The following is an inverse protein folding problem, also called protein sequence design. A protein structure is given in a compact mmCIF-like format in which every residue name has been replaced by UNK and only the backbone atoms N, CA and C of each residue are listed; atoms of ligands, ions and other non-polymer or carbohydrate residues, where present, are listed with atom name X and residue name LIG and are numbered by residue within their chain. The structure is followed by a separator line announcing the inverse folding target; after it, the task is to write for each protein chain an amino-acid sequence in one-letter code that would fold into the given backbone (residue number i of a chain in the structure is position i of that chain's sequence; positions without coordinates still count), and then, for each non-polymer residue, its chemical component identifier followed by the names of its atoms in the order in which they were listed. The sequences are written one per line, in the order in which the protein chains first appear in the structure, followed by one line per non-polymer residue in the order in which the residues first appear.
data_IF_876547348043
#
_entry.id   IF_876547348043
#
_cell.length_a   1.000
_cell.length_b   1.000
_cell.length_c   1.000
_cell.angle_alpha   90.00
_cell.angle_beta   90.00
_cell.angle_gamma   90.00
#
_symmetry.space_group_name_H-M   'P 1'
#
loop_
_entity.id
_entity.type
_entity.pdbx_description
1 polymer ?
#
# COMPACT_ATOMS: atom_id res chain seq x y z
N UNK A 1 11.17 -6.17 -1.82
CA UNK A 1 9.56 -6.09 -1.54
C UNK A 1 9.61 -6.22 -3.46
N UNK A 2 8.77 -7.27 -4.15
CA UNK A 2 8.96 -7.54 -5.29
C UNK A 2 7.20 -7.60 -5.95
N UNK A 3 7.22 -6.67 -6.65
CA UNK A 3 5.37 -6.47 -7.24
C UNK A 3 5.92 -6.44 -8.68
N UNK A 4 5.33 -7.37 -9.27
CA UNK A 4 5.47 -7.35 -11.16
C UNK A 4 6.35 -8.75 -11.45
N UNK A 5 7.17 -8.20 -12.42
CA UNK A 5 8.14 -9.26 -13.43
C UNK A 5 7.79 -9.87 -14.53
N UNK A 6 8.71 -10.47 -14.94
CA UNK A 6 8.32 -11.10 -16.23
C UNK A 6 8.62 -12.36 -16.17
N UNK A 7 7.30 -13.42 -16.48
CA UNK A 7 7.68 -14.73 -16.15
C UNK A 7 7.30 -15.40 -17.32
N UNK A 8 8.01 -16.37 -17.53
CA UNK A 8 8.32 -17.27 -18.76
C UNK A 8 7.31 -18.67 -18.24
N UNK A 9 5.89 -18.76 -19.01
CA UNK A 9 5.00 -19.83 -18.77
C UNK A 9 5.28 -20.73 -19.47
N UNK A 10 5.40 -22.16 -18.65
CA UNK A 10 5.86 -23.17 -19.17
C UNK A 10 4.71 -24.24 -19.28
N UNK A 11 4.20 -24.65 -20.07
CA UNK A 11 3.36 -26.01 -20.48
C UNK A 11 3.46 -27.05 -19.39
N UNK A 12 2.30 -27.60 -18.87
CA UNK A 12 2.45 -29.01 -18.02
C UNK A 12 3.13 -28.51 -16.28
N UNK A 13 3.21 -26.58 -16.13
CA UNK A 13 3.64 -26.67 -15.20
C UNK A 13 2.65 -25.89 -14.12
N UNK A 14 2.64 -26.83 -12.90
CA UNK A 14 1.32 -25.95 -11.59
C UNK A 14 2.09 -24.51 -11.47
N UNK A 15 1.23 -23.19 -11.56
CA UNK A 15 1.82 -22.10 -11.43
C UNK A 15 1.38 -21.72 -9.94
N UNK A 16 2.07 -20.70 -8.96
CA UNK A 16 1.67 -20.46 -7.84
C UNK A 16 2.06 -18.79 -7.91
N UNK A 17 1.43 -18.08 -6.87
CA UNK A 17 1.63 -16.80 -6.69
C UNK A 17 1.43 -16.40 -5.80
N UNK A 18 2.74 -15.84 -4.80
CA UNK A 18 2.98 -15.86 -3.51
C UNK A 18 2.60 -13.85 -3.56
N UNK A 19 1.96 -13.76 -2.23
CA UNK A 19 1.31 -12.90 -2.37
C UNK A 19 2.07 -12.26 -0.83
N UNK A 20 2.71 -11.24 -0.40
CA UNK A 20 3.56 -10.83 0.96
C UNK A 20 3.32 -9.55 1.62
N UNK A 21 2.88 -9.08 2.35
CA UNK A 21 2.40 -7.68 3.49
C UNK A 21 3.37 -7.89 4.22
N UNK A 22 4.67 -6.49 4.00
CA UNK A 22 5.60 -6.27 5.12
C UNK A 22 4.99 -4.62 6.19
N UNK A 23 5.03 -4.61 7.16
CA UNK A 23 4.79 -3.57 7.55
C UNK A 23 5.92 -2.59 7.57
N UNK A 24 6.08 -1.33 7.14
CA UNK A 24 6.87 -0.43 7.22
C UNK A 24 7.14 0.45 8.82
N UNK A 25 8.89 -0.47 8.74
CA UNK A 25 9.15 0.10 10.40
C UNK A 25 9.17 1.84 10.11
N UNK A 26 8.68 2.29 11.54
CA UNK A 26 8.81 3.46 11.84
C UNK A 26 8.01 4.60 10.96
N UNK A 27 6.72 3.83 10.59
CA UNK A 27 5.36 4.32 9.19
C UNK A 27 4.50 5.44 10.05
N UNK A 28 5.00 5.88 11.12
CA UNK A 28 4.09 6.60 11.95
C UNK A 28 3.71 5.91 13.58
N UNK A 29 2.91 6.76 14.41
CA UNK A 29 2.57 6.34 15.55
C UNK A 29 1.62 5.28 16.12
N UNK A 30 0.94 4.26 15.10
CA UNK A 30 0.21 3.17 16.01
C UNK A 30 0.69 1.88 15.41
N UNK A 31 1.59 0.94 15.23
CA UNK A 31 1.46 -0.18 14.62
C UNK A 31 0.50 -0.98 13.68
N UNK A 32 0.10 -1.10 12.57
CA UNK A 32 -0.71 -1.81 11.87
C UNK A 32 0.02 -3.21 12.07
N UNK A 33 -0.88 -4.26 13.16
CA UNK A 33 -0.78 -5.51 12.37
C UNK A 33 -1.51 -6.12 11.69
N UNK A 34 -1.42 -6.79 10.21
CA UNK A 34 -1.84 -7.02 9.81
C UNK A 34 -1.88 -8.70 9.70
N UNK A 35 -3.27 -9.53 9.95
CA UNK A 35 -3.33 -10.81 10.49
C UNK A 35 -2.52 -11.58 9.64
N UNK A 36 -3.63 -11.43 8.57
CA UNK A 36 -3.15 -12.59 7.47
C UNK A 36 -4.05 -11.95 6.01
N UNK A 37 -3.52 -12.73 4.76
CA UNK A 37 -4.03 -12.21 3.22
C UNK A 37 -5.32 -13.64 3.46
N UNK A 38 -6.45 -12.61 3.31
CA UNK A 38 -7.88 -13.37 3.21
C UNK A 38 -8.12 -13.77 1.81
N UNK A 39 -7.50 -13.03 1.03
CA UNK A 39 -7.87 -13.90 -0.95
C UNK A 39 -6.63 -13.08 -1.53
N UNK A 40 -6.85 -13.91 -2.79
CA UNK A 40 -5.85 -13.18 -3.85
C UNK A 40 -6.44 -13.40 -4.97
N UNK A 41 -6.85 -12.40 -6.17
CA UNK A 41 -7.27 -12.68 -7.25
C UNK A 41 -6.40 -12.21 -8.00
N UNK A 42 -6.78 -12.63 -9.49
CA UNK A 42 -5.78 -12.03 -10.94
C UNK A 42 -6.83 -11.90 -11.91
N UNK A 43 -6.89 -10.74 -12.68
CA UNK A 43 -7.68 -10.26 -13.46
C UNK A 43 -7.26 -9.21 -14.60
N UNK A 44 -8.02 -8.79 -15.51
CA UNK A 44 -7.11 -7.53 -15.99
C UNK A 44 -5.96 -8.14 -16.93
N UNK A 45 -5.92 -9.69 -17.75
CA UNK A 45 -5.05 -9.55 -18.53
C UNK A 45 -5.43 -9.13 -19.95
N UNK A 46 -3.91 -8.41 -20.73
CA UNK A 46 -4.37 -7.98 -21.30
C UNK A 46 -2.89 -8.20 -22.51
N UNK A 47 -2.86 -8.21 -23.81
CA UNK A 47 -1.77 -8.91 -24.86
C UNK A 47 -1.06 -7.38 -25.22
N UNK A 48 0.80 -7.92 -24.70
CA UNK A 48 1.20 -6.63 -25.04
C UNK A 48 2.50 -6.71 -25.95
N UNK A 49 2.90 -6.28 -26.65
CA UNK A 49 4.18 -6.19 -27.55
C UNK A 49 4.92 -5.54 -26.62
N UNK A 50 6.04 -6.21 -26.85
CA UNK A 50 7.62 -5.27 -26.30
C UNK A 50 7.52 -4.37 -26.56
N UNK A 51 7.25 -3.40 -27.62
CA UNK A 51 7.56 -2.32 -28.42
C UNK A 51 6.84 -1.21 -27.63
N UNK A 52 5.96 -1.89 -26.63
CA UNK A 52 4.85 -1.06 -25.98
C UNK A 52 5.50 -0.76 -24.69
N UNK A 53 5.26 0.86 -24.00
CA UNK A 53 5.59 0.89 -22.52
C UNK A 53 5.81 -0.11 -21.65
N UNK A 54 5.86 -0.43 -20.66
CA UNK A 54 5.50 -1.02 -19.53
C UNK A 54 4.05 -0.73 -18.66
N UNK A 55 3.58 -1.54 -18.15
CA UNK A 55 2.41 -0.72 -17.44
C UNK A 55 3.08 -0.38 -15.93
N UNK A 56 2.63 1.05 -15.82
CA UNK A 56 2.72 1.45 -14.70
C UNK A 56 1.31 1.58 -14.04
N UNK A 57 1.70 0.44 -12.64
CA UNK A 57 -0.12 1.17 -11.47
C UNK A 57 0.30 2.34 -10.61
N UNK A 58 1.39 2.79 -10.64
CA UNK A 58 1.58 4.16 -9.86
C UNK A 58 0.84 6.00 -10.95
N UNK A 59 -0.08 6.27 -11.29
CA UNK A 59 0.03 7.57 -12.28
C UNK A 59 -0.13 8.32 -11.30
N UNK A 60 0.63 9.34 -11.86
CA UNK A 60 1.09 10.88 -11.13
C UNK A 60 -0.61 11.66 -10.56
N UNK A 61 -1.44 11.21 -11.30
CA UNK A 61 -2.77 11.62 -10.38
C UNK A 61 -3.20 11.06 -9.44
N UNK A 62 -3.20 9.49 -9.42
CA UNK A 62 -3.52 8.50 -8.18
C UNK A 62 -2.54 8.85 -6.93
N UNK A 63 -1.12 9.32 -7.54
CA UNK A 63 -0.13 9.56 -6.19
C UNK A 63 -0.35 10.96 -5.76
N UNK A 64 -1.01 11.95 -6.96
CA UNK A 64 -1.16 13.22 -6.19
C UNK A 64 -2.67 13.43 -5.42
N UNK A 65 -3.61 12.16 -5.54
CA UNK A 65 -4.71 12.08 -4.42
C UNK A 65 -3.98 11.41 -3.12
N UNK A 66 -3.57 10.54 -3.27
CA UNK A 66 -2.58 9.63 -2.34
C UNK A 66 -1.75 10.99 -0.97
N UNK A 67 -1.30 11.69 -1.72
CA UNK A 67 -0.37 12.90 -1.38
C UNK A 67 -1.83 13.53 -0.84
N UNK A 68 -2.15 14.10 -1.15
CA UNK A 68 -3.64 14.59 -0.82
C UNK A 68 -3.88 14.80 0.72
N UNK A 69 -4.62 13.26 0.57
CA UNK A 69 -5.26 12.49 1.64
C UNK A 69 -4.09 12.50 3.19
N UNK A 70 -3.13 12.06 2.71
CA UNK A 70 -1.79 11.96 3.46
C UNK A 70 -1.81 13.39 4.17
N UNK A 71 -1.36 14.34 3.45
CA UNK A 71 -1.35 16.00 4.16
C UNK A 71 -2.70 16.28 4.58
N UNK A 72 -3.57 16.06 4.61
CA UNK A 72 -4.94 16.11 5.09
C UNK A 72 -5.02 15.16 6.45
N UNK A 73 -4.52 13.76 6.51
CA UNK A 73 -4.74 13.52 7.53
C UNK A 73 -3.46 14.05 8.46
N UNK A 74 -2.32 14.49 7.96
CA UNK A 74 -1.28 14.94 9.12
C UNK A 74 -1.68 16.71 9.72
N UNK A 75 -2.54 17.15 8.67
CA UNK A 75 -2.95 18.59 9.40
C UNK A 75 -4.26 18.23 10.61
N UNK A 76 -4.76 17.05 10.59
CA UNK A 76 -5.61 16.67 11.76
C UNK A 76 -4.94 16.19 12.56
N UNK A 77 -3.83 15.41 11.94
CA UNK A 77 -2.88 14.85 13.74
C UNK A 77 -1.93 16.19 14.28
N UNK A 78 -1.71 17.10 13.45
CA UNK A 78 -1.16 18.44 13.79
C UNK A 78 -1.81 19.19 14.87
N UNK A 79 -3.03 19.27 14.76
CA UNK A 79 -4.38 20.10 15.14
C UNK A 79 -4.74 19.48 16.21
N UNK A 80 -4.55 18.23 16.33
CA UNK A 80 -5.30 17.22 17.28
C UNK A 80 -4.06 17.00 18.22
N UNK A 81 -2.71 17.10 18.12
CA UNK A 81 -1.30 17.18 19.01
C UNK A 81 -1.37 18.89 19.55
N UNK A 82 -1.72 19.63 18.91
CA UNK A 82 -1.74 21.50 19.33
C UNK A 82 -2.74 21.48 20.56
N UNK A 83 -3.76 21.02 20.30
CA UNK A 83 -5.22 21.05 21.37
C UNK A 83 -4.83 20.08 22.27
N UNK A 84 -3.88 19.04 22.68
CA UNK A 84 -3.34 18.39 23.62
C UNK A 84 -2.72 18.98 24.44
N UNK A 85 -1.34 19.74 23.87
CA UNK A 85 -0.30 20.12 24.35
C UNK A 85 -1.01 21.76 24.59
N UNK A 86 -1.80 22.45 24.26
CA UNK A 86 -2.53 23.79 24.66
C UNK A 86 -3.45 23.21 26.27
N UNK A 87 -3.68 21.66 26.40
CA UNK A 87 -4.32 21.48 27.24
C UNK A 87 -3.85 21.34 28.80
N UNK A 88 -2.84 20.83 28.70
CA UNK A 88 -1.46 20.43 29.38
C UNK A 88 -0.89 21.89 29.89
N UNK A 89 -0.51 22.79 29.01
CA UNK A 89 0.01 23.60 29.24
C UNK A 89 -0.64 25.06 29.84
N UNK A 90 -2.00 24.69 30.38
CA UNK A 90 -2.82 25.29 30.72
C UNK A 90 -3.30 25.01 32.15
N UNK A 91 -2.61 23.81 32.58
CA UNK A 91 -3.15 22.86 33.69
C UNK A 91 -2.33 23.32 34.74
N UNK A 92 -2.93 24.06 35.75
CA UNK A 92 -2.49 24.55 37.05
C UNK A 92 -1.30 23.54 37.73
N UNK A 93 -1.73 22.27 37.89
CA UNK A 93 -0.99 21.47 38.72
C UNK A 93 -0.40 20.63 37.79
N UNK A 94 0.63 20.65 37.14
CA UNK A 94 0.87 19.02 36.27
C UNK A 94 1.64 18.04 37.55
N UNK A 95 1.43 16.97 37.02
CA UNK A 95 1.69 15.54 37.60
C UNK A 95 3.32 15.46 37.21
N UNK A 96 4.20 14.64 37.42
CA UNK A 96 5.21 13.83 36.85
C UNK A 96 4.44 13.37 35.33
N UNK A 97 3.80 12.36 35.14
CA UNK A 97 2.95 12.24 34.08
C UNK A 97 2.33 12.79 33.62
N UNK A 98 1.84 14.08 33.56
CA UNK A 98 1.80 14.97 32.95
C UNK A 98 2.89 15.78 32.33
N UNK A 99 4.16 15.60 32.66
CA UNK A 99 5.29 16.42 31.82
C UNK A 99 6.06 15.29 31.36
N UNK A 100 5.70 13.94 31.10
CA UNK A 100 6.16 13.15 30.54
C UNK A 100 5.29 12.69 29.09
N UNK A 101 3.96 13.32 29.35
CA UNK A 101 3.07 13.08 28.56
C UNK A 101 3.24 14.50 27.78
N UNK A 102 3.72 15.44 28.11
CA UNK A 102 3.81 16.78 27.14
C UNK A 102 4.63 16.73 26.36
N UNK A 103 6.16 15.51 27.24
CA UNK A 103 7.49 15.93 26.37
C UNK A 103 7.28 14.84 24.58
N UNK A 104 6.45 13.81 25.55
CA UNK A 104 6.12 13.18 24.34
C UNK A 104 4.54 13.42 23.17
N UNK A 105 4.45 14.35 23.63
CA UNK A 105 3.76 14.91 22.67
C UNK A 105 4.11 15.81 21.89
N UNK A 106 4.64 16.30 21.95
CA UNK A 106 6.13 17.63 21.89
C UNK A 106 6.79 16.71 20.72
N UNK A 107 7.59 16.09 20.95
CA UNK A 107 8.22 14.97 20.35
C UNK A 107 7.33 14.53 19.01
N UNK A 108 6.17 14.05 19.00
CA UNK A 108 5.49 13.83 18.07
C UNK A 108 5.16 14.65 17.18
N UNK A 109 4.57 16.16 17.70
CA UNK A 109 4.65 17.02 16.89
C UNK A 109 6.39 17.46 16.25
N UNK A 110 7.35 17.15 16.60
CA UNK A 110 8.62 17.18 16.20
C UNK A 110 8.45 16.08 14.60
N UNK A 111 8.34 15.22 15.00
CA UNK A 111 8.01 13.80 13.90
C UNK A 111 7.51 14.57 12.65
N UNK A 112 5.82 14.72 12.96
CA UNK A 112 5.01 15.19 12.28
C UNK A 112 5.62 15.99 11.24
N UNK A 113 6.54 16.83 11.63
CA UNK A 113 6.85 18.15 10.72
C UNK A 113 8.24 17.54 9.70
N UNK A 114 8.84 16.29 10.18
CA UNK A 114 9.79 15.74 9.34
C UNK A 114 8.99 14.78 8.02
N UNK A 115 7.49 14.20 8.68
CA UNK A 115 7.04 13.15 8.08
C UNK A 115 6.37 14.06 7.02
N UNK A 116 5.60 15.64 7.32
CA UNK A 116 4.77 16.43 5.85
C UNK A 116 6.13 16.29 4.93
N UNK A 117 7.15 16.81 5.42
CA UNK A 117 8.69 16.86 4.64
C UNK A 117 8.63 15.37 3.77
N UNK A 118 8.19 14.79 4.57
CA UNK A 118 9.10 13.06 3.40
C UNK A 118 7.48 13.26 2.63
N UNK A 119 6.79 13.49 2.55
CA UNK A 119 5.31 12.91 2.25
C UNK A 119 5.69 13.69 0.65
N UNK A 120 6.14 15.04 0.87
CA UNK A 120 6.04 15.77 0.00
C UNK A 120 7.17 15.52 -1.45
N UNK A 121 8.06 15.11 -0.97
CA UNK A 121 9.47 14.15 -1.40
C UNK A 121 9.67 12.96 -1.04
N UNK A 122 8.71 12.10 -1.55
CA UNK A 122 9.06 10.56 -1.44
C UNK A 122 10.27 10.14 -1.61
N UNK A 123 11.27 9.79 -0.66
CA UNK A 123 12.51 9.16 -0.86
C UNK A 123 12.90 7.62 -0.94
N UNK A 124 13.67 7.59 -1.97
CA UNK A 124 13.73 5.89 -2.50
C UNK A 124 13.72 5.07 -1.20
N UNK A 125 13.06 4.03 -1.32
CA UNK A 125 13.05 2.88 0.23
C UNK A 125 12.22 3.45 1.43
N UNK A 126 11.73 4.91 1.11
CA UNK A 126 10.81 5.33 2.57
C UNK A 126 9.50 4.52 3.26
N UNK A 127 9.37 3.89 2.38
CA UNK A 127 7.74 3.23 2.66
C UNK A 127 6.83 4.13 2.44
N UNK A 128 7.08 5.32 2.29
CA UNK A 128 6.21 6.50 1.50
C UNK A 128 5.37 5.97 0.20
N UNK A 129 3.68 6.47 0.37
CA UNK A 129 3.14 6.42 -0.95
C UNK A 129 4.10 7.05 -2.05
N UNK A 130 4.11 6.57 -3.14
CA UNK A 130 4.95 7.03 -4.41
C UNK A 130 6.46 7.03 -4.19
N UNK A 131 7.25 6.70 -3.37
CA UNK A 131 8.74 6.32 -2.64
C UNK A 131 9.10 5.25 -4.18
N UNK A 132 9.99 5.82 -5.05
CA UNK A 132 10.30 4.82 -5.72
C UNK A 132 11.39 3.89 -5.21
N UNK A 133 11.54 2.42 -5.70
CA UNK A 133 12.13 1.54 -5.58
C UNK A 133 13.62 1.95 -5.07
N UNK A 134 14.29 1.36 -3.88
CA UNK A 134 15.10 2.26 -3.43
C UNK A 134 16.52 1.25 -4.05
N UNK A 135 16.02 0.17 -5.48
CA UNK A 135 16.90 -0.70 -6.38
C UNK A 135 16.22 -0.48 -7.16
N UNK A 136 17.15 -0.84 -8.48
CA UNK A 136 16.92 -0.55 -10.08
C UNK A 136 16.14 -1.76 -10.70
N UNK A 137 14.59 -1.39 -10.89
CA UNK A 137 14.01 -2.76 -10.87
C UNK A 137 14.06 -3.05 -12.41
N UNK A 138 14.10 -4.87 -12.72
CA UNK A 138 14.03 -4.91 -13.57
C UNK A 138 12.69 -4.90 -14.62
N UNK A 139 13.06 -5.29 -16.14
CA UNK A 139 11.88 -5.00 -16.77
C UNK A 139 10.47 -5.78 -16.65
N UNK A 140 9.20 -5.19 -16.57
CA UNK A 140 8.13 -5.68 -15.79
C UNK A 140 7.75 -5.71 -14.45
N UNK A 141 8.59 -5.30 -13.48
CA UNK A 141 8.64 -4.55 -12.18
C UNK A 141 8.02 -3.34 -11.98
N UNK A 142 7.27 -3.08 -11.03
CA UNK A 142 6.88 -1.70 -10.87
C UNK A 142 7.81 -0.91 -10.36
N UNK A 143 7.91 0.52 -10.82
CA UNK A 143 9.13 1.05 -10.59
C UNK A 143 9.06 1.84 -8.48
N UNK A 144 7.47 1.63 -8.12
CA UNK A 144 7.22 2.56 -7.03
C UNK A 144 6.44 1.40 -6.12
N UNK A 145 6.81 1.13 -4.86
CA UNK A 145 6.25 0.25 -4.02
C UNK A 145 4.96 0.57 -3.59
N UNK A 146 4.05 -0.33 -3.72
CA UNK A 146 2.83 -0.69 -2.98
C UNK A 146 2.67 -0.07 -1.50
N UNK A 147 2.04 0.82 -1.28
CA UNK A 147 1.91 1.34 0.23
C UNK A 147 0.01 1.39 -0.05
N UNK A 148 -0.35 0.95 1.45
CA UNK A 148 -1.66 0.86 1.55
C UNK A 148 -1.44 2.27 2.90
N UNK A 149 -2.54 3.01 2.67
CA UNK A 149 -2.92 4.09 3.19
C UNK A 149 -4.11 3.68 4.26
N UNK A 150 -3.49 3.76 5.59
CA UNK A 150 -5.40 3.82 6.58
C UNK A 150 -5.62 5.42 7.18
N UNK A 151 -6.85 5.89 6.45
CA UNK A 151 -6.90 7.01 6.93
C UNK A 151 -7.97 6.77 8.09
N UNK A 152 -7.47 6.34 9.18
CA UNK A 152 -7.35 6.32 10.51
C UNK A 152 -8.12 7.66 11.60
N UNK A 153 -8.70 7.68 12.46
CA UNK A 153 -9.63 8.55 13.23
C UNK A 153 -8.71 9.04 13.96
N UNK A 154 -8.14 10.04 13.99
CA UNK A 154 -7.15 9.88 15.77
C UNK A 154 -7.26 9.94 17.10
N UNK A 155 -8.79 9.71 17.07
CA UNK A 155 -9.93 10.00 18.31
C UNK A 155 -9.88 9.16 19.10
N UNK A 156 -10.67 7.92 18.07
CA UNK A 156 -10.99 6.43 18.17
C UNK A 156 -10.25 5.60 17.48
N UNK A 157 -9.57 5.50 16.77
CA UNK A 157 -8.56 4.67 15.66
C UNK A 157 -9.70 4.02 14.69
N UNK A 158 -11.16 4.48 14.59
CA UNK A 158 -11.82 3.69 13.79
C UNK A 158 -11.54 4.25 12.12
N UNK A 159 -11.35 3.84 11.41
CA UNK A 159 -11.35 4.23 9.90
C UNK A 159 -12.61 5.02 9.50
N UNK A 160 -12.24 6.45 9.18
CA UNK A 160 -13.26 7.28 8.73
C UNK A 160 -13.54 6.55 7.52
N UNK A 161 -14.56 5.90 8.10
CA UNK A 161 -15.93 5.52 6.93
C UNK A 161 -16.34 3.83 7.19
N UNK A 162 -17.19 4.05 8.31
CA UNK A 162 -17.77 2.25 8.82
C UNK A 162 -19.03 2.09 7.94
N UNK A 163 -18.57 2.68 6.20
CA UNK A 163 -19.79 1.76 5.51
C UNK A 163 -19.40 0.69 4.94
N UNK A 164 -20.04 -0.35 4.40
CA UNK A 164 -20.35 -1.51 3.53
C UNK A 164 -19.39 -1.77 2.42
N UNK A 165 -18.46 -0.37 1.86
CA UNK A 165 -17.93 -0.22 1.01
C UNK A 165 -16.60 0.73 1.59
N UNK A 166 -15.72 -0.14 1.71
CA UNK A 166 -14.12 0.30 2.59
C UNK A 166 -13.49 1.26 1.42
N UNK A 167 -13.80 2.22 1.36
CA UNK A 167 -13.19 3.07 0.15
C UNK A 167 -11.91 3.33 0.63
N UNK A 168 -11.28 2.85 0.77
CA UNK A 168 -9.71 3.33 1.43
C UNK A 168 -9.00 3.79 -0.02
N UNK A 169 -8.31 4.78 0.25
CA UNK A 169 -7.89 5.38 -1.11
C UNK A 169 -6.20 4.20 -1.13
N UNK A 170 -6.74 3.27 -2.41
CA UNK A 170 -5.87 2.33 -2.84
C UNK A 170 -5.39 3.00 -3.94
N UNK A 171 -3.93 2.86 -4.24
CA UNK A 171 -2.66 3.40 -5.40
C UNK A 171 -3.62 2.32 -6.63
N UNK A 172 -3.36 3.08 -8.07
CA UNK A 172 -4.17 2.76 -9.26
C UNK A 172 -5.61 2.52 -8.77
N UNK A 173 -6.15 2.91 -8.36
CA UNK A 173 -8.34 2.19 -8.15
C UNK A 173 -8.89 3.45 -9.55
N UNK A 174 -7.92 4.01 -9.65
CA UNK A 174 -8.34 5.44 -10.73
C UNK A 174 -7.76 5.29 -11.77
N UNK A 175 -6.37 4.37 -12.16
CA UNK A 175 -5.38 4.59 -12.88
C UNK A 175 -6.15 3.71 -13.93
N UNK A 176 -6.49 4.53 -15.32
CA UNK A 176 -6.51 4.10 -16.63
C UNK A 176 -5.65 3.94 -17.68
N UNK A 177 -5.06 2.20 -17.37
CA UNK A 177 -3.69 1.75 -18.08
C UNK A 177 -4.24 1.21 -19.64
N UNK A 178 -3.40 1.86 -20.41
CA UNK A 178 -3.38 1.62 -21.71
C UNK A 178 -3.86 -0.24 -22.21
N UNK A 179 -5.28 -0.54 -22.75
CA UNK A 179 -5.20 -2.05 -23.23
C UNK A 179 -5.76 -2.90 -21.85
N UNK A 180 -6.05 -1.85 -20.70
CA UNK A 180 -6.68 -2.55 -19.38
C UNK A 180 -8.21 -2.17 -19.78
N UNK A 181 -8.55 -3.33 -20.67
CA UNK A 181 -10.21 -3.95 -20.52
C UNK A 181 -10.70 -4.60 -19.17
N UNK A 182 -11.28 -3.94 -18.39
CA UNK A 182 -11.87 -4.50 -16.90
C UNK A 182 -12.73 -5.71 -16.62
N UNK A 183 -11.93 -6.82 -17.35
CA UNK A 183 -12.17 -8.18 -18.00
C UNK A 183 -12.10 -8.70 -16.20
N UNK A 184 -12.76 -9.93 -15.68
CA UNK A 184 -13.09 -10.15 -14.81
C UNK A 184 -12.02 -10.95 -13.72
N UNK A 185 -11.98 -10.68 -12.69
CA UNK A 185 -11.41 -10.68 -11.41
C UNK A 185 -11.58 -12.20 -11.10
N UNK A 186 -10.65 -13.29 -10.97
CA UNK A 186 -10.93 -15.01 -10.54
C UNK A 186 -9.99 -14.91 -8.90
N UNK A 187 -10.73 -15.23 -8.28
CA UNK A 187 -10.50 -15.74 -6.71
C UNK A 187 -9.58 -17.15 -7.00
N UNK A 188 -8.51 -16.65 -6.47
CA UNK A 188 -7.04 -18.17 -6.40
C UNK A 188 -7.65 -19.08 -5.38
N UNK A 189 -7.16 -20.18 -5.38
CA UNK A 189 -7.04 -20.76 -4.41
C UNK A 189 -5.85 -20.70 -3.57
N UNK A 190 -5.93 -20.44 -2.34
CA UNK A 190 -5.04 -20.33 -1.37
C UNK A 190 -4.32 -22.12 -0.84
N UNK A 191 -3.42 -21.79 -0.86
CA UNK A 191 -2.49 -23.44 -1.17
C UNK A 191 -2.02 -23.35 0.31
N UNK A 192 -1.49 -22.00 0.90
CA UNK A 192 -0.51 -22.01 2.03
C UNK A 192 -0.69 -20.64 2.44
N UNK A 193 -0.49 -20.37 4.01
CA UNK A 193 0.00 -19.01 4.65
C UNK A 193 1.40 -19.09 5.39
N UNK A 194 2.04 -18.15 5.10
CA UNK A 194 3.64 -18.10 5.38
C UNK A 194 3.12 -17.83 7.10
N UNK A 195 3.95 -18.68 7.72
CA UNK A 195 3.85 -18.78 9.58
C UNK A 195 4.43 -17.35 9.92
N UNK A 196 5.52 -16.87 9.56
CA UNK A 196 6.97 -16.00 10.05
C UNK A 196 6.49 -14.30 9.32
N UNK A 197 5.45 -14.35 8.05
CA UNK A 197 5.36 -13.45 7.57
C UNK A 197 4.00 -13.02 6.76
N UNK A 198 3.21 -12.22 7.17
CA UNK A 198 1.65 -11.87 6.62
C UNK A 198 1.83 -11.80 4.97
N UNK A 199 1.58 -13.55 4.57
CA UNK A 199 1.92 -13.86 3.04
C UNK A 199 0.77 -14.75 3.00
N UNK A 200 0.60 -15.23 1.69
CA UNK A 200 -0.03 -16.52 1.60
C UNK A 200 0.23 -16.59 0.08
N UNK A 201 0.01 -18.23 -0.41
CA UNK A 201 0.09 -18.92 -1.60
C UNK A 201 -0.71 -19.49 -2.52
N UNK A 202 -1.02 -18.74 -3.61
CA UNK A 202 -2.13 -19.58 -4.20
C UNK A 202 -1.91 -20.09 -5.55
N UNK A 203 -2.98 -20.95 -5.73
CA UNK A 203 -2.45 -21.84 -6.94
C UNK A 203 -3.42 -21.15 -7.90
N UNK A 204 -2.46 -20.55 -9.42
CA UNK A 204 -2.80 -20.25 -10.42
C UNK A 204 -3.08 -21.22 -11.85
N UNK A 205 -3.88 -21.15 -12.49
CA UNK A 205 -3.99 -21.59 -13.76
C UNK A 205 -4.45 -20.72 -14.45
N UNK A 206 -3.74 -20.50 -15.84
CA UNK A 206 -3.89 -19.24 -16.99
C UNK A 206 -4.70 -19.79 -17.90
N UNK A 207 -5.76 -21.46 -17.55
CA UNK A 207 -6.89 -21.53 -18.50
C UNK A 207 -7.70 -20.53 -18.13
N UNK A 208 -8.19 -19.96 -16.74
CA UNK A 208 -8.70 -19.17 -16.56
C UNK A 208 -9.35 -17.99 -17.38
N UNK A 209 -8.69 -17.45 -17.83
CA UNK A 209 -8.52 -16.21 -18.63
C UNK A 209 -9.18 -15.92 -20.16
N UNK A 210 -9.55 -17.48 -20.60
CA UNK A 210 -9.41 -17.70 -22.14
C UNK A 210 -8.56 -17.35 -23.01
N UNK A 211 -7.52 -17.17 -23.08
CA UNK A 211 -6.62 -16.32 -23.76
C UNK A 211 -6.35 -17.80 -24.36
N UNK A 212 -5.74 -17.59 -25.73
CA UNK A 212 -4.74 -18.59 -26.43
C UNK A 212 -3.50 -17.98 -26.70
N UNK A 213 -3.50 -17.30 -25.85
CA UNK A 213 -1.64 -16.47 -25.29
C UNK A 213 -1.31 -16.93 -24.60
N UNK A 214 -1.92 -17.45 -23.19
CA UNK A 214 -1.61 -17.24 -22.12
C UNK A 214 -1.47 -19.08 -22.26
N UNK A 215 -2.11 -20.34 -23.24
CA UNK A 215 -2.28 -21.37 -23.45
C UNK A 215 -1.74 -21.95 -24.12
N UNK A 216 -0.78 -20.97 -25.29
CA UNK A 216 0.02 -21.29 -25.98
C UNK A 216 0.96 -23.14 -25.71
N UNK A 217 0.93 -23.70 -26.75
CA UNK A 217 1.68 -24.87 -26.92
C UNK A 217 3.32 -24.62 -26.97
N UNK A 218 3.75 -24.52 -26.00
CA UNK A 218 5.38 -24.32 -25.84
C UNK A 218 5.79 -25.05 -27.17
N UNK A 219 6.56 -24.39 -28.00
CA UNK A 219 7.37 -25.00 -29.05
C UNK A 219 8.47 -25.57 -28.56
#
# INVERSE_FOLDING_TARGET
MLTGGTYQLRQGQQRRIQVLVRPVTNSGTLPIICESVGSIAVGSVCLRSRLQKPLDSYQEEDLAVLREKWSDALVRRRQYLDQQIQRLINKQDKSEQDIEREQSLVEQWVNLTEERNAVLVPAPGSGIPGAPADWNPPSGMEPHIPVLFLDLNADDLSASNSGPELDYPVAGLHSILPKEHGTKFYNLPLVRHLNQEVGAVATWDSSVHDSQHLNKITE
#
